data_IF_656792596286
#
_entry.id   IF_656792596286
#
_cell.length_a   1.000
_cell.length_b   1.000
_cell.length_c   1.000
_cell.angle_alpha   90.00
_cell.angle_beta   90.00
_cell.angle_gamma   90.00
#
_symmetry.space_group_name_H-M   'P 1'
#
loop_
_entity.id
_entity.type
_entity.pdbx_description
1 polymer ?
#
# COMPACT_ATOMS: atom_id res chain seq x y z
N UNK A 1 13.77 -12.67 12.94
CA UNK A 1 13.62 -13.09 15.01
C UNK A 1 11.56 -13.11 14.31
N UNK A 2 10.99 -13.92 14.75
CA UNK A 2 9.39 -13.66 14.62
C UNK A 2 8.73 -12.26 15.77
N UNK A 3 8.05 -11.56 14.85
CA UNK A 3 7.24 -10.54 15.25
C UNK A 3 6.88 -11.43 16.91
N UNK A 4 6.68 -10.89 17.93
CA UNK A 4 5.84 -11.61 18.58
C UNK A 4 4.13 -11.65 18.78
N UNK A 5 3.49 -12.90 18.81
CA UNK A 5 2.06 -12.97 18.25
C UNK A 5 1.99 -13.50 16.81
N UNK A 6 3.30 -13.47 16.36
CA UNK A 6 2.34 -14.21 14.51
C UNK A 6 2.35 -15.70 14.81
N UNK A 7 0.94 -15.66 14.95
CA UNK A 7 0.65 -17.46 14.89
C UNK A 7 1.12 -18.16 13.71
N UNK A 8 1.11 -17.55 12.78
CA UNK A 8 1.02 -17.48 11.13
C UNK A 8 2.28 -18.13 10.68
N UNK A 9 3.29 -17.13 11.52
CA UNK A 9 5.13 -17.85 11.48
C UNK A 9 5.16 -19.05 10.89
N UNK A 10 4.27 -19.98 11.64
CA UNK A 10 4.44 -21.73 11.48
C UNK A 10 3.78 -22.01 10.26
N UNK A 11 3.48 -21.40 9.29
CA UNK A 11 2.88 -21.66 7.59
C UNK A 11 3.89 -20.94 6.91
N UNK A 12 4.86 -20.72 7.12
CA UNK A 12 6.00 -19.72 6.41
C UNK A 12 7.09 -21.08 6.57
N UNK A 13 7.53 -21.36 5.37
CA UNK A 13 8.94 -21.95 5.16
C UNK A 13 10.31 -21.45 6.05
N UNK A 14 10.91 -22.33 7.03
CA UNK A 14 11.77 -21.76 7.44
C UNK A 14 12.68 -20.80 6.44
N UNK A 15 13.08 -20.86 5.19
CA UNK A 15 13.58 -20.23 4.17
C UNK A 15 13.53 -19.30 3.72
N UNK A 16 12.18 -18.38 4.20
CA UNK A 16 11.84 -16.84 3.97
C UNK A 16 11.87 -16.29 5.08
N UNK A 17 13.07 -15.28 4.09
CA UNK A 17 13.61 -14.34 4.95
C UNK A 17 12.56 -13.22 5.28
N UNK A 18 13.08 -12.43 6.64
CA UNK A 18 12.01 -11.04 6.85
C UNK A 18 11.42 -10.21 5.80
N UNK A 19 12.82 -9.96 4.66
CA UNK A 19 12.46 -9.13 3.48
C UNK A 19 11.27 -9.78 2.26
N UNK A 20 11.19 -10.96 2.51
CA UNK A 20 10.19 -12.31 1.22
C UNK A 20 8.80 -12.11 2.13
N UNK A 21 8.87 -11.89 3.40
CA UNK A 21 7.83 -12.25 4.31
C UNK A 21 7.22 -10.51 4.03
N UNK A 22 8.04 -9.68 4.61
CA UNK A 22 7.41 -7.90 4.42
C UNK A 22 7.18 -8.14 2.81
N UNK A 23 7.65 -8.64 1.61
CA UNK A 23 7.19 -8.08 0.65
C UNK A 23 6.18 -8.87 0.14
N UNK A 24 5.59 -9.89 0.41
CA UNK A 24 4.84 -11.10 0.34
C UNK A 24 3.47 -9.90 1.45
N UNK A 25 3.68 -9.94 2.31
CA UNK A 25 2.73 -8.99 3.11
C UNK A 25 1.96 -7.37 2.49
N UNK A 26 2.99 -6.55 1.77
CA UNK A 26 3.21 -5.53 1.16
C UNK A 26 1.44 -6.06 0.18
N UNK A 27 2.45 -7.17 -0.72
CA UNK A 27 1.73 -7.67 -2.21
C UNK A 27 -0.24 -7.99 -1.52
N UNK A 28 -0.54 -8.65 -0.60
CA UNK A 28 -1.28 -9.01 0.30
C UNK A 28 -2.40 -7.33 0.08
N UNK A 29 -1.35 -6.98 1.03
CA UNK A 29 -2.11 -5.37 1.01
C UNK A 29 -2.69 -4.44 -0.28
N UNK A 30 -1.76 -4.67 -1.75
CA UNK A 30 -2.15 -4.15 -2.45
C UNK A 30 -3.16 -4.66 -3.26
N UNK A 31 -2.86 -5.92 -3.28
CA UNK A 31 -3.72 -6.63 -4.19
C UNK A 31 -5.28 -6.53 -3.15
N UNK A 32 -5.51 -6.44 -2.19
CA UNK A 32 -6.95 -6.01 -1.75
C UNK A 32 -6.93 -4.98 -1.48
N UNK A 33 -6.29 -3.75 -1.97
CA UNK A 33 -6.55 -2.60 -2.14
C UNK A 33 -7.20 -2.52 -3.90
N UNK A 34 -6.79 -3.08 -4.84
CA UNK A 34 -7.69 -3.38 -5.65
C UNK A 34 -8.68 -3.90 -6.14
N UNK A 35 -8.67 -5.10 -5.42
CA UNK A 35 -10.02 -6.02 -5.48
C UNK A 35 -11.39 -5.70 -4.82
N UNK A 36 -10.96 -4.93 -3.27
CA UNK A 36 -12.23 -4.38 -2.95
C UNK A 36 -12.41 -3.20 -2.78
N UNK A 37 -11.94 -2.32 -3.38
CA UNK A 37 -12.17 -0.76 -3.77
C UNK A 37 -12.84 -0.61 -5.09
N UNK A 38 -12.48 -1.40 -5.84
CA UNK A 38 -12.63 -0.94 -7.81
C UNK A 38 -14.32 -1.54 -7.45
N UNK A 39 -14.90 -0.79 -8.56
CA UNK A 39 -16.49 -0.62 -8.75
C UNK A 39 -17.18 0.37 -7.58
N UNK A 40 -16.17 0.94 -6.49
CA UNK A 40 -17.23 2.02 -5.66
C UNK A 40 -18.06 3.60 -6.38
N UNK A 41 -18.98 3.74 -6.35
CA UNK A 41 -19.40 4.65 -7.11
C UNK A 41 -19.35 5.87 -6.27
N UNK A 42 -18.59 6.92 -7.33
CA UNK A 42 -17.90 7.75 -6.30
C UNK A 42 -18.53 9.12 -7.00
N UNK A 43 -19.17 10.47 -6.19
CA UNK A 43 -19.82 11.64 -6.74
C UNK A 43 -19.62 12.97 -6.56
N UNK A 44 -19.07 12.59 -4.96
CA UNK A 44 -18.89 13.98 -4.46
C UNK A 44 -17.39 13.89 -3.88
N UNK A 45 -16.48 14.79 -3.43
CA UNK A 45 -15.35 15.13 -3.30
C UNK A 45 -15.19 14.64 -1.73
N UNK A 46 -16.15 14.67 -1.24
CA UNK A 46 -16.02 14.19 0.37
C UNK A 46 -16.05 12.82 0.31
N UNK A 47 -17.26 12.34 -0.78
CA UNK A 47 -16.71 10.66 -0.71
C UNK A 47 -15.36 9.92 -0.85
N UNK A 48 -14.63 10.77 -1.84
CA UNK A 48 -13.52 10.73 -1.99
C UNK A 48 -12.35 10.36 -0.59
N UNK A 49 -12.68 11.44 -0.24
CA UNK A 49 -11.78 12.06 1.20
C UNK A 49 -11.77 11.15 2.12
N UNK A 50 -13.18 10.70 1.92
CA UNK A 50 -13.44 9.52 3.09
C UNK A 50 -13.03 8.20 2.62
N UNK A 51 -13.40 8.20 1.67
CA UNK A 51 -13.04 6.93 0.98
C UNK A 51 -11.41 6.48 0.95
N UNK A 52 -10.38 7.40 0.94
CA UNK A 52 -8.69 7.71 1.51
C UNK A 52 -8.52 7.32 2.64
N UNK A 53 -9.66 7.48 3.55
CA UNK A 53 -9.31 7.32 4.85
C UNK A 53 -9.84 6.03 5.21
N UNK A 54 -10.68 5.26 4.52
CA UNK A 54 -11.94 4.03 4.50
C UNK A 54 -10.35 2.58 4.07
N UNK A 55 -9.76 3.25 3.43
CA UNK A 55 -8.70 2.32 2.28
C UNK A 55 -7.41 2.20 3.45
N UNK A 56 -6.66 3.74 3.74
CA UNK A 56 -5.45 3.53 4.69
C UNK A 56 -6.36 2.64 6.59
N UNK A 57 -7.29 3.42 6.71
CA UNK A 57 -7.29 2.17 7.75
C UNK A 57 -7.75 0.71 7.79
N UNK A 58 -8.27 0.48 6.70
CA UNK A 58 -8.39 -1.22 5.99
C UNK A 58 -7.13 -1.69 6.02
N UNK A 59 -6.40 -1.06 5.28
CA UNK A 59 -4.98 -1.78 5.32
C UNK A 59 -4.04 -1.66 6.12
N UNK A 60 -4.45 -0.86 7.28
CA UNK A 60 -3.40 -0.70 8.64
C UNK A 60 -4.36 -1.83 9.64
N UNK A 61 -5.43 -2.47 9.60
CA UNK A 61 -6.12 -3.29 10.40
C UNK A 61 -5.56 -4.90 9.49
N UNK A 62 -4.60 -4.59 8.67
CA UNK A 62 -4.03 -6.15 8.20
C UNK A 62 -2.52 -6.24 9.03
N UNK A 63 -2.36 -7.63 9.20
CA UNK A 63 -0.97 -7.91 10.18
C UNK A 63 0.21 -6.80 9.30
N UNK A 64 0.87 -6.48 10.54
CA UNK A 64 2.84 -5.51 9.83
C UNK A 64 1.93 -4.92 9.07
N UNK A 65 1.10 -4.14 8.98
CA UNK A 65 1.12 -3.00 8.00
C UNK A 65 1.03 -2.01 9.02
N UNK A 66 2.64 -0.94 9.11
CA UNK A 66 3.15 -0.16 9.79
C UNK A 66 2.25 1.33 9.55
N UNK A 67 2.33 1.83 8.23
CA UNK A 67 2.04 3.00 7.77
C UNK A 67 1.10 2.64 6.10
N UNK A 68 -0.10 3.68 5.73
CA UNK A 68 -0.70 3.27 4.70
C UNK A 68 -1.14 5.31 4.13
N UNK A 69 -0.58 5.30 2.80
CA UNK A 69 -1.18 6.29 2.52
C UNK A 69 -1.78 6.25 0.91
N UNK A 70 -3.06 6.78 1.22
CA UNK A 70 -3.93 6.23 -0.39
C UNK A 70 -4.28 8.36 -0.57
N UNK A 71 -4.37 8.12 -1.90
CA UNK A 71 -4.51 9.42 -2.86
C UNK A 71 -5.44 8.53 -4.07
N UNK A 72 -6.74 9.34 -4.26
CA UNK A 72 -7.49 8.96 -5.12
C UNK A 72 -7.97 9.82 -6.01
N UNK A 73 -7.32 9.78 -7.44
CA UNK A 73 -7.42 10.80 -8.91
C UNK A 73 -8.45 10.82 -9.37
N UNK A 74 -9.72 11.27 -9.18
CA UNK A 74 -10.48 10.81 -10.30
C UNK A 74 -11.36 11.92 -10.59
N UNK A 75 -11.88 11.85 -11.80
CA UNK A 75 -12.95 13.10 -12.06
C UNK A 75 -13.58 12.90 -11.59
N UNK A 76 -14.48 13.78 -10.88
CA UNK A 76 -16.34 13.80 -10.61
C UNK A 76 -17.22 14.39 -11.36
N UNK A 77 -18.76 14.00 -11.57
CA UNK A 77 -19.06 14.68 -12.29
C UNK A 77 -19.50 16.11 -11.62
N UNK A 78 -19.70 17.10 -12.92
CA UNK A 78 -20.11 18.44 -12.15
C UNK A 78 -21.43 18.60 -11.88
N UNK A 79 -22.82 17.63 -12.49
CA UNK A 79 -24.08 18.12 -12.38
C UNK A 79 -24.59 17.84 -11.26
N UNK A 80 -25.63 17.98 -11.23
CA UNK A 80 -26.48 17.43 -10.17
C UNK A 80 -27.50 16.44 -10.17
N UNK A 81 -27.44 15.97 -11.44
CA UNK A 81 -28.34 14.34 -12.17
C UNK A 81 -28.07 13.45 -11.08
N UNK A 82 -29.04 12.73 -10.04
CA UNK A 82 -28.66 11.61 -9.03
C UNK A 82 -27.94 10.75 -10.28
N UNK A 83 -28.43 10.21 -11.09
CA UNK A 83 -27.83 9.23 -11.57
C UNK A 83 -26.38 9.19 -12.35
N UNK A 84 -26.20 10.50 -12.25
CA UNK A 84 -24.29 11.08 -12.96
C UNK A 84 -23.73 10.56 -11.63
N UNK A 85 -23.12 9.19 -11.70
CA UNK A 85 -21.69 9.14 -10.57
C UNK A 85 -20.71 8.53 -11.66
N UNK A 86 -19.24 8.04 -11.17
CA UNK A 86 -18.08 8.37 -11.55
C UNK A 86 -18.01 6.68 -10.73
N UNK A 87 -17.45 5.65 -11.04
CA UNK A 87 -16.91 4.62 -10.64
C UNK A 87 -15.32 4.34 -9.87
N UNK A 88 -14.92 3.73 -9.27
CA UNK A 88 -13.18 4.08 -8.72
C UNK A 88 -12.90 2.91 -9.24
N UNK A 89 -11.72 3.33 -9.75
CA UNK A 89 -10.66 1.83 -10.86
C UNK A 89 -9.46 1.86 -9.89
N UNK A 90 -8.83 0.98 -10.22
CA UNK A 90 -7.00 0.93 -10.16
C UNK A 90 -7.00 1.69 -10.24
N UNK A 91 -6.61 2.29 -11.32
CA UNK A 91 -5.86 3.46 -12.67
C UNK A 91 -6.21 4.72 -11.51
N UNK A 92 -7.29 4.83 -10.76
CA UNK A 92 -7.02 6.45 -9.87
C UNK A 92 -6.90 6.12 -8.53
N UNK A 93 -6.23 4.94 -8.00
CA UNK A 93 -5.64 4.94 -7.00
C UNK A 93 -3.72 5.11 -6.74
N UNK A 94 -3.60 5.67 -6.07
CA UNK A 94 -2.52 6.43 -5.74
C UNK A 94 -1.99 5.38 -4.39
N UNK A 95 -1.35 4.57 -4.02
CA UNK A 95 -1.31 3.79 -2.28
C UNK A 95 -0.23 4.18 -2.25
N UNK A 96 0.35 3.75 -1.09
CA UNK A 96 2.06 4.04 -0.61
C UNK A 96 1.29 2.99 0.70
N UNK A 97 2.62 1.77 1.00
CA UNK A 97 1.81 0.96 2.14
C UNK A 97 3.44 0.68 2.97
N UNK A 98 3.87 0.66 3.89
CA UNK A 98 4.65 0.38 4.39
C UNK A 98 4.64 -0.53 5.32
N UNK A 99 5.42 -1.87 4.92
CA UNK A 99 5.42 -3.09 6.22
C UNK A 99 6.63 -3.45 6.78
N UNK A 100 6.45 -3.32 7.99
CA UNK A 100 7.54 -3.79 8.62
C UNK A 100 7.58 -5.40 9.38
N UNK A 101 8.36 -6.72 9.17
CA UNK A 101 8.45 -7.32 9.62
C UNK A 101 9.77 -8.06 10.29
N UNK A 102 10.39 -7.78 11.33
CA UNK A 102 11.47 -8.51 11.94
C UNK A 102 12.48 -7.43 11.65
N UNK A 103 13.49 -7.59 10.88
CA UNK A 103 14.43 -6.47 10.90
C UNK A 103 14.32 -6.07 9.33
N UNK A 104 12.89 -6.57 8.48
CA UNK A 104 13.16 -5.44 7.41
C UNK A 104 11.75 -4.60 7.31
N UNK A 105 12.15 -3.92 6.39
CA UNK A 105 10.85 -2.97 6.20
C UNK A 105 10.86 -2.53 4.69
N UNK A 106 9.58 -2.72 4.08
CA UNK A 106 9.28 -2.71 2.52
C UNK A 106 8.12 -1.49 2.78
N UNK A 107 8.65 -0.39 1.61
CA UNK A 107 7.58 0.37 1.08
C UNK A 107 7.50 -0.03 -0.34
N UNK A 108 5.74 -0.42 -0.40
CA UNK A 108 5.61 -0.73 -1.52
C UNK A 108 4.39 0.02 -2.20
N UNK A 109 4.27 0.33 -3.75
CA UNK A 109 3.38 1.42 -4.63
C UNK A 109 2.40 1.08 -5.32
N UNK A 110 1.02 1.27 -5.38
CA UNK A 110 0.14 0.91 -6.19
C UNK A 110 0.07 2.74 -7.20
N UNK A 111 0.36 2.25 -8.40
CA UNK A 111 -0.18 3.58 -9.20
C UNK A 111 -0.23 3.21 -10.47
N UNK A 112 -1.11 4.15 -11.53
CA UNK A 112 -1.08 4.05 -12.67
C UNK A 112 0.06 5.02 -13.49
N UNK A 113 0.32 4.25 -14.24
CA UNK A 113 1.61 4.69 -15.04
C UNK A 113 1.48 4.65 -16.64
N UNK A 114 0.96 6.10 -16.89
CA UNK A 114 0.19 5.89 -18.33
C UNK A 114 1.53 5.31 -19.67
N UNK A 115 2.95 5.56 -19.33
CA UNK A 115 3.63 5.00 -20.30
C UNK A 115 3.36 3.51 -20.62
N UNK A 116 2.77 2.73 -19.28
CA UNK A 116 2.23 1.44 -19.45
C UNK A 116 1.07 1.30 -19.54
N UNK A 117 0.34 1.97 -19.82
CA UNK A 117 -1.42 2.20 -19.72
C UNK A 117 -2.07 0.98 -18.76
N UNK A 118 -1.38 0.66 -17.45
CA UNK A 118 -1.58 0.06 -16.21
C UNK A 118 -1.20 0.80 -14.95
N UNK A 119 -2.18 -0.06 -13.99
CA UNK A 119 -1.80 -0.06 -12.53
C UNK A 119 -0.80 -0.94 -12.13
N UNK A 120 0.17 -0.10 -11.52
CA UNK A 120 1.40 -1.26 -11.26
C UNK A 120 1.43 -0.87 -9.72
N UNK A 121 1.40 -2.27 -9.25
CA UNK A 121 2.03 -2.68 -7.82
C UNK A 121 3.54 -3.15 -8.13
N UNK A 122 4.46 -2.32 -7.10
CA UNK A 122 5.39 -2.57 -7.26
C UNK A 122 6.58 -2.05 -5.94
N UNK A 123 7.52 -2.91 -5.62
CA UNK A 123 8.57 -2.64 -4.45
C UNK A 123 9.04 -1.11 -4.59
N UNK A 124 8.74 -0.29 -3.87
CA UNK A 124 9.81 1.14 -4.23
C UNK A 124 10.80 1.39 -3.64
N UNK A 125 10.75 0.64 -1.98
CA UNK A 125 12.15 0.27 -1.68
C UNK A 125 11.95 -0.75 -0.41
N UNK A 126 13.01 -1.24 0.33
CA UNK A 126 13.27 -1.91 1.38
C UNK A 126 14.89 -1.32 2.33
N UNK A 127 14.05 -1.41 3.46
CA UNK A 127 15.15 -1.31 4.48
C UNK A 127 15.31 -2.44 5.31
N UNK A 128 16.76 -2.03 5.55
CA UNK A 128 17.21 -3.54 6.90
C UNK A 128 17.80 -2.42 7.95
N UNK A 129 17.14 -3.36 9.38
CA UNK A 129 17.67 -2.49 10.61
C UNK A 129 19.38 -3.56 10.49
N UNK A 130 20.02 -2.58 10.15
CA UNK A 130 21.89 -3.50 10.21
C UNK A 130 22.73 -2.75 9.51
N UNK A 131 21.86 -1.92 7.91
CA UNK A 131 23.10 -0.92 7.82
C UNK A 131 23.32 0.03 8.35
N UNK A 132 24.45 -0.22 8.99
CA UNK A 132 25.31 1.42 9.45
C UNK A 132 25.21 2.36 8.53
N UNK A 133 24.95 3.39 8.73
CA UNK A 133 25.61 4.96 8.12
C UNK A 133 26.68 4.74 8.88
N UNK A 134 27.18 4.72 7.24
CA UNK A 134 28.55 5.12 7.25
C UNK A 134 28.39 6.38 7.54
N UNK A 135 28.44 7.19 8.80
CA UNK A 135 28.99 8.66 9.20
C UNK A 135 30.70 8.73 8.97
N UNK A 136 30.93 8.84 7.36
CA UNK A 136 32.22 9.20 7.03
C UNK A 136 32.76 10.94 7.97
N UNK A 137 33.08 10.51 8.82
CA UNK A 137 33.62 11.01 10.26
C UNK A 137 35.21 10.93 9.36
N UNK A 138 35.76 12.07 8.40
CA UNK A 138 37.00 12.37 7.69
C UNK A 138 36.72 13.00 6.37
N UNK A 139 36.73 14.20 6.61
CA UNK A 139 37.42 15.03 5.20
C UNK A 139 37.52 16.46 6.15
N UNK A 140 38.91 16.67 6.62
CA UNK A 140 39.60 17.68 7.24
C UNK A 140 38.72 19.33 7.10
#
# INVERSE_FOLDING_TARGET
>A
MVEPGDVAAKYFSPKVSDRERAAFEAGIALGMVIHQFSGVPVRFAEEVKLLEKVIEYAVKSQPFKRKAFVKINIDLPSDRNPYNYTTLRSRNLDVTVIVEYGKAAVKARLRYLPELDYSLAYIEDIYEKGDEMSVNEGSV
#
